data_IF_636359881618
#
_entry.id   IF_636359881618
#
_cell.length_a   1.000
_cell.length_b   1.000
_cell.length_c   1.000
_cell.angle_alpha   90.00
_cell.angle_beta   90.00
_cell.angle_gamma   90.00
#
_symmetry.space_group_name_H-M   'P 1'
#
loop_
_entity.id
_entity.type
_entity.pdbx_description
1 polymer ?
#
# COMPACT_ATOMS: atom_id res chain seq x y z
N UNK A 1 -100.10 -9.62 -7.61
CA UNK A 1 -98.86 -9.21 -7.99
C UNK A 1 -97.62 -10.24 -7.19
N UNK A 2 -97.48 -10.70 -7.57
CA UNK A 2 -96.27 -11.52 -7.18
C UNK A 2 -94.88 -11.22 -7.05
N UNK A 3 -94.28 -10.36 -5.88
CA UNK A 3 -93.34 -10.04 -5.53
C UNK A 3 -92.14 -11.10 -5.33
N UNK A 4 -91.39 -11.76 -6.54
CA UNK A 4 -90.15 -12.71 -6.46
C UNK A 4 -89.24 -12.45 -6.05
N UNK A 5 -88.49 -12.24 -4.70
CA UNK A 5 -87.67 -11.77 -3.90
C UNK A 5 -86.91 -13.32 -4.13
N UNK A 6 -86.10 -13.08 -5.39
CA UNK A 6 -84.83 -14.79 -5.01
C UNK A 6 -84.06 -14.39 -3.77
N UNK A 7 -84.29 -14.94 -3.02
CA UNK A 7 -83.20 -14.90 -1.83
C UNK A 7 -82.18 -15.54 -2.27
N UNK A 8 -81.12 -15.18 -2.77
CA UNK A 8 -80.12 -15.67 -2.91
C UNK A 8 -79.67 -16.37 -1.93
N UNK A 9 -78.95 -17.98 -2.05
CA UNK A 9 -78.04 -18.20 -1.16
C UNK A 9 -77.30 -17.88 -0.07
N UNK A 10 -76.98 -17.91 1.00
CA UNK A 10 -75.64 -17.22 1.63
C UNK A 10 -74.69 -17.24 1.20
N UNK A 11 -74.31 -18.98 0.31
CA UNK A 11 -73.29 -19.33 -0.05
C UNK A 11 -72.54 -18.70 -1.34
N UNK A 12 -73.56 -18.18 -2.21
CA UNK A 12 -73.63 -17.47 -3.57
C UNK A 12 -73.55 -16.12 -3.30
N UNK A 13 -73.56 -15.56 -2.20
CA UNK A 13 -72.97 -13.98 -1.47
C UNK A 13 -71.55 -14.28 -1.48
N UNK A 14 -71.02 -15.10 -0.25
CA UNK A 14 -69.80 -15.90 0.34
C UNK A 14 -68.95 -15.61 -0.63
N UNK A 15 -68.97 -16.35 -1.94
CA UNK A 15 -68.61 -16.75 -2.86
C UNK A 15 -68.49 -15.58 -4.32
N UNK A 16 -69.45 -14.64 -4.19
CA UNK A 16 -69.55 -13.39 -4.39
C UNK A 16 -68.07 -12.58 -4.09
N UNK A 17 -68.38 -12.47 -2.70
CA UNK A 17 -67.27 -11.63 -1.93
C UNK A 17 -65.65 -12.21 -2.46
N UNK A 18 -65.56 -13.27 -1.83
CA UNK A 18 -64.35 -14.36 -2.31
C UNK A 18 -63.76 -13.61 -3.57
N UNK A 19 -64.45 -13.87 -4.57
CA UNK A 19 -64.13 -13.51 -6.22
C UNK A 19 -63.40 -12.16 -5.97
N UNK A 20 -64.60 -11.28 -6.11
CA UNK A 20 -64.38 -10.02 -6.14
C UNK A 20 -63.03 -9.24 -4.99
N UNK A 21 -62.91 -10.43 -3.72
CA UNK A 21 -61.56 -9.92 -2.76
C UNK A 21 -60.52 -10.29 -3.65
N UNK A 22 -60.70 -11.90 -4.51
CA UNK A 22 -59.58 -12.59 -5.33
C UNK A 22 -58.94 -11.88 -6.28
N UNK A 23 -59.97 -10.90 -7.04
CA UNK A 23 -59.39 -9.99 -8.07
C UNK A 23 -59.13 -8.64 -7.74
N UNK A 24 -59.72 -7.71 -6.55
CA UNK A 24 -58.76 -7.02 -5.71
C UNK A 24 -57.01 -7.38 -4.77
N UNK A 25 -57.39 -8.47 -4.51
CA UNK A 25 -55.95 -9.01 -3.80
C UNK A 25 -54.35 -9.00 -5.39
N UNK A 26 -55.15 -9.92 -6.77
CA UNK A 26 -54.25 -10.23 -7.93
C UNK A 26 -54.01 -8.55 -8.68
N UNK A 27 -55.50 -7.65 -8.77
CA UNK A 27 -54.88 -6.21 -9.42
C UNK A 27 -53.77 -5.50 -8.64
N UNK A 28 -53.95 -5.44 -7.38
CA UNK A 28 -52.85 -4.97 -6.35
C UNK A 28 -52.03 -5.25 -6.42
N UNK A 29 -51.53 -6.46 -5.97
CA UNK A 29 -50.30 -7.04 -5.98
C UNK A 29 -49.09 -7.11 -7.80
N UNK A 30 -50.44 -6.99 -8.86
CA UNK A 30 -49.91 -6.70 -10.25
C UNK A 30 -49.53 -5.15 -10.47
N UNK A 31 -50.34 -4.54 -9.84
CA UNK A 31 -50.19 -2.89 -9.66
C UNK A 31 -48.88 -2.47 -8.54
N UNK A 32 -48.32 -3.32 -7.85
CA UNK A 32 -47.52 -2.99 -7.02
C UNK A 32 -46.53 -3.44 -7.75
N UNK A 33 -45.78 -4.69 -8.09
CA UNK A 33 -45.33 -5.15 -9.30
C UNK A 33 -44.66 -4.24 -10.28
N UNK A 34 -45.80 -3.76 -11.04
CA UNK A 34 -45.17 -2.75 -12.10
C UNK A 34 -44.91 -1.60 -11.46
N UNK A 35 -45.35 -0.62 -10.72
CA UNK A 35 -44.49 -0.19 -9.79
C UNK A 35 -43.09 -0.36 -9.43
N UNK A 36 -43.13 -1.33 -8.93
CA UNK A 36 -42.03 -1.63 -8.13
C UNK A 36 -40.78 -1.95 -9.18
N UNK A 37 -41.11 -2.61 -10.69
CA UNK A 37 -40.14 -2.69 -11.60
C UNK A 37 -40.16 -1.61 -12.74
N UNK A 38 -40.92 -0.69 -12.34
CA UNK A 38 -40.46 0.86 -12.93
C UNK A 38 -40.43 1.55 -12.38
N UNK A 39 -39.74 2.10 -11.13
CA UNK A 39 -38.86 2.76 -9.99
C UNK A 39 -37.81 1.76 -9.86
N UNK A 40 -37.27 0.42 -9.83
CA UNK A 40 -35.93 -0.11 -9.39
C UNK A 40 -35.56 0.36 -10.61
N UNK A 41 -35.09 1.56 -10.85
CA UNK A 41 -33.80 1.85 -11.33
C UNK A 41 -32.39 1.15 -11.16
N UNK A 42 -32.29 0.06 -12.16
CA UNK A 42 -31.07 -0.51 -12.55
C UNK A 42 -29.94 0.04 -11.75
N UNK A 43 -29.58 1.18 -12.02
CA UNK A 43 -28.86 2.04 -12.05
C UNK A 43 -28.44 2.00 -10.65
N UNK A 44 -29.27 2.18 -9.86
CA UNK A 44 -29.23 2.42 -8.00
C UNK A 44 -28.16 1.06 -7.77
N UNK A 45 -28.61 -0.51 -8.37
CA UNK A 45 -28.11 -1.62 -8.23
C UNK A 45 -26.65 -1.69 -8.35
N UNK A 46 -26.11 -0.96 -9.86
CA UNK A 46 -25.04 -0.96 -10.59
C UNK A 46 -24.58 0.17 -9.80
N UNK A 47 -24.92 0.77 -9.18
CA UNK A 47 -23.92 2.26 -8.64
C UNK A 47 -23.76 1.79 -7.02
N UNK A 48 -24.61 0.68 -6.33
CA UNK A 48 -24.14 0.29 -5.31
C UNK A 48 -23.26 -1.02 -5.47
N UNK A 49 -23.33 -1.91 -6.30
CA UNK A 49 -22.14 -2.42 -6.74
C UNK A 49 -20.54 -1.98 -7.15
N UNK A 50 -20.39 -0.98 -8.08
CA UNK A 50 -19.60 -0.42 -8.64
C UNK A 50 -19.16 0.13 -6.60
N UNK A 51 -19.52 0.72 -5.98
CA UNK A 51 -19.51 1.39 -4.67
C UNK A 51 -18.48 0.45 -3.66
N UNK A 52 -19.42 -0.73 -3.81
CA UNK A 52 -18.87 -1.68 -3.13
C UNK A 52 -17.57 -2.46 -3.57
N UNK A 53 -16.73 -2.03 -4.89
CA UNK A 53 -15.57 -2.96 -5.24
C UNK A 53 -14.62 -1.80 -5.03
N UNK A 54 -15.32 -0.72 -5.13
CA UNK A 54 -14.18 1.08 -4.62
C UNK A 54 -13.96 0.78 -3.41
N UNK A 55 -14.80 0.07 -2.50
CA UNK A 55 -14.63 0.20 -1.35
C UNK A 55 -13.74 -1.31 -0.75
N UNK A 56 -14.39 -2.22 -1.19
CA UNK A 56 -13.63 -3.30 -1.43
C UNK A 56 -11.73 -2.31 -1.44
N UNK A 57 -11.26 -1.93 -2.85
CA UNK A 57 -9.97 -1.42 -3.29
C UNK A 57 -9.71 -0.96 -2.17
N UNK A 58 -10.24 0.19 -1.62
CA UNK A 58 -9.73 1.08 -0.38
C UNK A 58 -9.37 0.43 0.54
N UNK A 59 -10.15 -0.64 1.36
CA UNK A 59 -10.07 -1.78 2.32
C UNK A 59 -8.82 -2.23 1.91
N UNK A 60 -8.50 -2.93 1.02
CA UNK A 60 -7.42 -4.19 0.63
C UNK A 60 -6.18 -2.91 0.51
N UNK A 61 -6.30 -1.84 0.19
CA UNK A 61 -4.83 -0.58 0.11
C UNK A 61 -4.75 -0.73 1.55
N UNK A 62 -5.65 -0.34 2.61
CA UNK A 62 -5.12 -0.03 4.02
C UNK A 62 -4.94 -1.43 4.42
N UNK A 63 -5.03 -2.52 4.23
CA UNK A 63 -4.48 -3.41 4.63
C UNK A 63 -2.76 -3.93 4.25
N UNK A 64 -2.69 -3.54 3.18
CA UNK A 64 -1.45 -3.79 2.82
C UNK A 64 -0.79 -2.54 2.98
N UNK A 65 -1.26 -1.19 3.47
CA UNK A 65 -0.53 -0.46 3.82
C UNK A 65 -0.12 -0.51 5.96
N UNK A 66 -1.11 -1.46 6.23
CA UNK A 66 -1.12 -1.75 7.41
C UNK A 66 0.14 -3.41 7.87
N UNK A 67 0.22 -4.00 6.71
CA UNK A 67 0.91 -4.88 6.54
C UNK A 67 2.53 -4.75 6.19
N UNK A 68 2.58 -3.70 5.69
CA UNK A 68 4.23 -2.99 5.59
C UNK A 68 4.61 -2.11 6.11
N UNK A 69 3.96 -1.91 7.20
CA UNK A 69 4.05 -1.03 8.39
C UNK A 69 5.54 -1.53 9.14
N UNK A 70 5.46 -3.04 9.74
CA UNK A 70 6.29 -3.42 9.98
C UNK A 70 7.18 -3.62 9.46
N UNK A 71 7.73 -4.34 8.01
CA UNK A 71 8.58 -4.75 7.55
C UNK A 71 9.79 -2.97 6.65
N UNK A 72 8.59 -2.17 6.98
CA UNK A 72 9.47 -0.49 6.40
C UNK A 72 10.09 0.07 7.36
N UNK A 73 9.32 -0.46 9.16
CA UNK A 73 9.95 -0.18 10.25
C UNK A 73 11.73 -0.64 10.15
N UNK A 74 11.49 -2.06 9.95
CA UNK A 74 12.43 -2.91 10.13
C UNK A 74 13.71 -2.91 8.97
N UNK A 75 13.22 -2.14 7.79
CA UNK A 75 14.17 -2.05 6.70
C UNK A 75 14.84 -0.74 6.94
N UNK A 76 14.19 0.19 7.84
CA UNK A 76 14.87 1.49 8.21
C UNK A 76 15.96 1.43 9.16
N UNK A 77 15.76 0.22 10.76
CA UNK A 77 16.58 -0.30 11.56
C UNK A 77 17.47 -0.55 10.88
N UNK A 78 17.32 -1.57 9.89
CA UNK A 78 18.61 -2.39 8.86
C UNK A 78 19.40 -1.39 8.16
N UNK A 79 19.05 -0.72 7.88
CA UNK A 79 19.93 0.26 7.20
C UNK A 79 20.90 1.40 7.85
N UNK A 80 19.97 1.74 9.04
CA UNK A 80 20.26 2.82 10.14
C UNK A 80 21.63 1.88 10.91
N UNK A 81 21.56 0.58 11.12
CA UNK A 81 22.56 -0.74 11.62
C UNK A 81 23.54 -1.02 10.59
N UNK A 82 23.14 -0.23 9.51
CA UNK A 82 24.29 -1.01 8.56
C UNK A 82 25.51 -0.38 8.68
N UNK A 83 26.57 -1.33 8.88
CA UNK A 83 28.17 -0.79 8.73
C UNK A 83 28.81 -1.49 7.53
N UNK A 84 29.22 -0.80 6.76
CA UNK A 84 30.15 -1.12 5.32
C UNK A 84 31.70 -1.89 5.48
N UNK A 85 31.96 -1.75 6.85
CA UNK A 85 33.71 -2.37 6.26
C UNK A 85 33.23 -3.28 7.01
N UNK A 86 32.32 -4.33 7.78
CA UNK A 86 32.88 -5.64 8.43
C UNK A 86 31.34 -6.48 7.89
N UNK A 87 31.34 -7.26 7.38
CA UNK A 87 30.21 -8.40 7.00
C UNK A 87 29.16 -7.62 6.08
N UNK A 88 29.56 -6.81 5.67
CA UNK A 88 28.48 -5.71 4.83
C UNK A 88 27.97 -6.56 3.23
N UNK A 89 28.66 -7.63 2.92
CA UNK A 89 27.47 -8.23 1.96
C UNK A 89 26.46 -8.74 2.02
N UNK A 90 26.26 -9.81 3.25
CA UNK A 90 25.20 -10.64 3.49
C UNK A 90 23.98 -9.54 3.91
N UNK A 91 24.18 -8.36 4.96
CA UNK A 91 23.22 -7.65 5.55
C UNK A 91 22.78 -6.81 4.17
N UNK A 92 23.64 -6.33 3.47
CA UNK A 92 23.23 -5.44 2.08
C UNK A 92 22.36 -6.49 1.30
N UNK A 93 22.96 -7.55 0.90
CA UNK A 93 21.88 -8.30 0.07
C UNK A 93 20.39 -8.80 0.87
N UNK A 94 20.06 -8.75 2.43
CA UNK A 94 18.94 -8.39 3.22
C UNK A 94 18.46 -7.05 2.74
N UNK A 95 18.78 -6.37 2.99
CA UNK A 95 18.38 -5.03 2.77
C UNK A 95 18.02 -4.68 1.02
N UNK A 96 18.53 -5.06 0.23
CA UNK A 96 18.22 -5.05 -1.07
C UNK A 96 17.27 -5.92 -1.46
N UNK A 97 17.39 -6.73 -0.82
CA UNK A 97 15.78 -8.50 -1.05
C UNK A 97 14.71 -7.58 -0.38
N UNK A 98 14.64 -6.46 0.36
CA UNK A 98 13.47 -6.10 1.46
C UNK A 98 13.23 -5.13 0.35
N UNK A 99 14.02 -3.97 -0.11
CA UNK A 99 13.91 -2.99 -0.90
C UNK A 99 12.91 -3.60 -2.23
N UNK A 100 13.68 -4.50 -3.34
CA UNK A 100 13.01 -5.15 -3.78
C UNK A 100 11.37 -5.52 -3.52
N UNK A 101 11.19 -6.30 -2.25
CA UNK A 101 9.72 -6.48 -1.72
C UNK A 101 9.02 -5.65 -1.58
N UNK A 102 9.50 -4.32 -1.10
CA UNK A 102 8.38 -2.92 -1.16
C UNK A 102 7.79 -3.02 -3.03
N UNK A 103 8.85 -2.68 -3.48
CA UNK A 103 8.68 -2.57 -5.19
C UNK A 103 7.92 -3.14 -5.73
N UNK A 104 7.95 -4.81 -5.35
CA UNK A 104 6.48 -5.91 -6.05
C UNK A 104 5.33 -5.70 -5.27
N UNK A 105 5.32 -4.83 -4.25
CA UNK A 105 4.29 -4.48 -3.53
C UNK A 105 3.30 -3.02 -4.52
N UNK A 106 4.03 -3.04 -5.01
CA UNK A 106 3.54 -1.69 -6.36
C UNK A 106 3.54 -2.27 -7.66
N UNK A 107 4.60 -3.11 -7.91
CA UNK A 107 4.59 -3.71 -9.26
C UNK A 107 2.93 -4.68 -9.76
N UNK A 108 2.90 -5.43 -8.62
CA UNK A 108 2.06 -6.45 -8.54
C UNK A 108 0.28 -5.55 -8.30
N UNK A 109 -0.03 -4.48 -7.89
CA UNK A 109 -0.73 -3.28 -7.72
C UNK A 109 -0.86 -1.99 -9.01
N UNK A 110 0.35 -2.16 -9.80
CA UNK A 110 0.24 -0.82 -10.59
C UNK A 110 -0.78 -0.36 -11.19
N UNK A 111 -2.11 -0.61 -11.47
CA UNK A 111 -2.84 -0.09 -11.99
C UNK A 111 -3.60 0.74 -10.95
N UNK A 112 -2.76 0.59 -9.79
CA UNK A 112 -3.76 1.39 -7.97
C UNK A 112 -2.74 2.65 -7.85
N UNK A 113 -2.82 3.91 -8.07
CA UNK A 113 -1.74 5.27 -8.12
C UNK A 113 -1.36 5.10 -6.71
N UNK A 114 -2.14 4.80 -5.86
CA UNK A 114 -1.92 4.98 -4.25
C UNK A 114 -0.57 3.68 -3.79
N UNK A 115 -0.64 3.19 -4.20
CA UNK A 115 0.79 1.61 -3.82
C UNK A 115 1.92 2.12 -4.60
N UNK A 116 1.51 3.85 -5.22
CA UNK A 116 3.15 4.41 -5.98
C UNK A 116 3.77 4.42 -4.90
N UNK A 117 3.51 4.93 -3.42
CA UNK A 117 4.37 4.95 -2.36
C UNK A 117 5.05 4.17 -1.95
N UNK A 118 4.85 2.54 -2.31
CA UNK A 118 5.58 1.76 -1.76
C UNK A 118 6.82 1.94 -2.42
N UNK A 119 6.91 2.18 -3.98
CA UNK A 119 7.79 2.25 -4.83
C UNK A 119 8.70 3.65 -4.73
N UNK A 120 8.07 4.48 -3.89
CA UNK A 120 8.83 5.72 -3.59
C UNK A 120 9.82 5.62 -2.80
N UNK A 121 9.25 4.47 -1.15
CA UNK A 121 9.75 4.54 0.08
C UNK A 121 10.72 3.74 -0.42
N UNK A 122 10.67 2.38 -1.48
CA UNK A 122 12.04 1.57 -1.92
C UNK A 122 13.32 2.62 -2.46
N UNK A 123 12.45 3.54 -3.35
CA UNK A 123 13.26 3.93 -4.18
C UNK A 123 14.32 5.09 -2.82
N UNK A 124 13.46 6.17 -2.58
CA UNK A 124 14.02 6.34 -1.11
C UNK A 124 15.41 5.59 -0.23
N UNK A 125 15.24 4.40 0.27
CA UNK A 125 16.07 3.76 1.37
C UNK A 125 17.09 3.32 -0.01
N UNK A 126 16.73 2.65 -1.03
CA UNK A 126 17.91 2.75 -2.21
C UNK A 126 19.15 3.54 -2.11
N UNK A 127 18.40 4.71 -2.68
CA UNK A 127 19.32 6.17 -2.29
C UNK A 127 19.65 6.47 -1.26
N UNK A 128 18.94 6.32 -0.02
CA UNK A 128 19.67 6.21 1.60
C UNK A 128 20.67 4.96 1.75
N UNK A 129 20.72 4.07 1.44
CA UNK A 129 21.54 3.27 1.38
C UNK A 129 23.33 3.29 0.61
N UNK A 130 22.76 3.59 -0.54
CA UNK A 130 23.74 4.26 -1.24
C UNK A 130 24.69 5.32 -0.44
N UNK A 131 23.89 6.31 -0.01
CA UNK A 131 24.86 7.45 0.47
C UNK A 131 25.12 7.48 1.70
N UNK A 132 25.00 6.36 2.60
CA UNK A 132 25.25 5.65 3.40
C UNK A 132 26.47 5.03 3.19
N UNK A 133 26.53 4.24 2.72
CA UNK A 133 27.98 3.91 1.88
C UNK A 133 29.34 4.61 1.18
N UNK A 134 28.66 5.43 0.48
CA UNK A 134 29.09 6.21 -0.54
C UNK A 134 29.87 7.58 0.97
N UNK A 135 29.37 8.21 2.55
CA UNK A 135 30.34 8.79 3.08
C UNK A 135 30.85 7.79 4.09
N UNK A 136 30.39 6.60 4.38
CA UNK A 136 31.66 5.90 4.89
C UNK A 136 32.98 5.53 3.87
N UNK A 137 32.58 5.20 2.62
CA UNK A 137 33.91 5.49 1.99
C UNK A 137 34.68 6.35 1.54
N UNK A 138 34.16 8.16 1.84
CA UNK A 138 34.77 9.09 1.77
C UNK A 138 35.55 9.28 3.25
N UNK A 139 34.50 9.12 4.39
CA UNK A 139 35.30 9.11 6.01
C UNK A 139 36.53 7.71 6.21
N UNK A 140 36.63 7.06 5.60
CA UNK A 140 38.06 5.99 5.78
C UNK A 140 39.37 6.81 4.62
N UNK A 141 38.83 7.32 3.57
CA UNK A 141 40.02 8.09 2.92
C UNK A 141 40.33 9.34 3.39
N UNK A 142 39.43 10.07 3.83
CA UNK A 142 39.79 10.67 4.77
C UNK A 142 40.72 10.62 6.22
N UNK A 143 40.68 9.32 6.71
CA UNK A 143 41.12 9.26 7.84
C UNK A 143 42.52 8.59 7.55
N UNK A 144 42.80 7.69 5.95
CA UNK A 144 44.02 7.24 5.88
C UNK A 144 44.43 8.97 5.12
N UNK A 145 44.06 9.68 4.48
CA UNK A 145 44.79 10.64 3.81
C UNK A 145 45.18 11.84 5.00
N UNK A 146 44.58 11.57 6.25
CA UNK A 146 45.03 12.11 7.24
C UNK A 146 46.50 11.76 7.80
N UNK A 147 46.37 10.19 8.12
CA UNK A 147 47.52 8.99 8.55
C UNK A 147 49.26 9.22 7.45
N UNK A 148 48.15 9.12 5.88
CA UNK A 148 49.43 9.18 5.06
C UNK A 148 50.60 11.06 5.39
N UNK A 149 49.72 11.89 5.70
CA UNK A 149 50.18 13.09 5.55
C UNK A 149 50.82 13.63 6.87
N UNK A 150 50.70 13.00 8.00
CA UNK A 150 50.77 12.87 9.43
C UNK A 150 52.30 12.16 9.20
N UNK A 151 52.42 10.99 8.47
CA UNK A 151 54.09 10.21 8.13
C UNK A 151 54.69 10.47 7.06
N UNK A 152 54.14 11.53 6.03
CA UNK A 152 54.99 12.37 5.31
C UNK A 152 55.42 13.89 6.25
N UNK A 153 55.14 14.17 7.01
CA UNK A 153 55.52 15.09 7.67
C UNK A 153 56.23 14.86 8.69
N UNK A 154 56.12 13.93 9.78
CA UNK A 154 57.18 13.50 10.28
C UNK A 154 58.69 12.59 9.40
N UNK A 155 58.50 12.19 8.45
CA UNK A 155 59.61 11.95 7.18
C UNK A 155 59.94 12.85 7.01
N UNK A 156 59.59 13.95 6.52
CA UNK A 156 60.43 15.20 5.95
C UNK A 156 60.75 15.78 7.16
N UNK A 157 60.50 15.76 8.19
CA UNK A 157 60.84 16.66 9.29
C UNK A 157 62.49 15.68 9.72
N UNK A 158 62.04 14.79 9.81
CA UNK A 158 63.35 13.46 10.17
C UNK A 158 64.36 13.92 8.65
N UNK A 159 63.90 14.23 7.66
CA UNK A 159 65.04 14.61 6.40
C UNK A 159 65.88 16.09 6.73
N UNK A 160 64.91 16.95 7.33
CA UNK A 160 65.91 17.65 7.60
C UNK A 160 66.44 18.19 8.85
N UNK A 161 66.55 17.23 9.83
CA UNK A 161 66.86 17.27 10.90
C UNK A 161 68.53 16.58 10.70
N UNK A 162 68.65 15.07 9.67
CA UNK A 162 69.56 14.47 8.80
C UNK A 162 70.20 15.56 8.05
N UNK A 163 69.73 16.61 7.37
CA UNK A 163 70.53 17.18 6.41
C UNK A 163 71.42 18.12 7.26
N UNK A 164 70.33 19.03 8.34
CA UNK A 164 71.17 20.14 9.41
C UNK A 164 72.04 19.75 10.10
N UNK A 165 72.23 17.99 11.02
CA UNK A 165 73.54 17.08 11.30
C UNK A 165 74.66 16.94 10.69
N UNK A 166 74.37 16.43 9.13
CA UNK A 166 75.33 16.27 8.32
C UNK A 166 76.10 17.70 7.88
N UNK A 167 75.63 19.08 7.86
CA UNK A 167 76.01 20.08 7.85
C UNK A 167 76.80 20.32 8.75
N UNK A 168 76.38 19.76 10.20
CA UNK A 168 77.79 20.18 11.39
C UNK A 168 79.07 19.40 11.51
N UNK A 169 78.87 18.22 10.55
CA UNK A 169 80.26 17.59 11.00
C UNK A 169 81.32 17.75 9.52
N UNK A 170 81.15 18.96 9.10
CA UNK A 170 82.45 19.72 8.04
C UNK A 170 82.74 20.87 8.82
#
# INVERSE_FOLDING_TARGET
MDNNRKTLNKREILMGHAYVFLFFFLTTVACCLAIFMWNSDFRMFEQKEFVKIKMNRIKDFQQEQAESQMPVDSLFRKIEAFQPGVYAQYEEDDIHYLINNLRNTYERNSWDKRYKLFMHIADFYAMWLSDKKQLWSIEQNIRLFKANLEECEIGLRKKEEDLRSGTKNK
#
